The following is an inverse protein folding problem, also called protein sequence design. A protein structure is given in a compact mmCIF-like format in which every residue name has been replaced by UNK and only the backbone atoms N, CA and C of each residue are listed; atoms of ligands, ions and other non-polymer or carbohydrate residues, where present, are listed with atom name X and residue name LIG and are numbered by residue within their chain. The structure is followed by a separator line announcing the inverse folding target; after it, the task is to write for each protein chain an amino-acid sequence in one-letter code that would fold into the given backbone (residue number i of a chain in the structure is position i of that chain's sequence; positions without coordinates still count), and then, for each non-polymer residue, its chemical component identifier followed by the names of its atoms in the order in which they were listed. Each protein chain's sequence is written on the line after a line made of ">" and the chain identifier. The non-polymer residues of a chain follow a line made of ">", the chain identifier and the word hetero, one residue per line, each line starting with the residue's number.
data_IF_319460553508
#
_entry.id   IF_319460553508
#
_cell.length_a   1.000
_cell.length_b   1.000
_cell.length_c   1.000
_cell.angle_alpha   90.00
_cell.angle_beta   90.00
_cell.angle_gamma   90.00
#
_symmetry.space_group_name_H-M   'P 1'
#
loop_
_entity.id
_entity.type
_entity.pdbx_description
1 polymer ?
#
# COMPACT_ATOMS: atom_id res chain seq x y z
N UNK A 1 -5.56 30.48 -81.58
CA UNK A 1 -6.13 30.91 -79.92
C UNK A 1 -7.39 30.21 -79.89
N UNK A 2 -7.81 30.27 -78.27
CA UNK A 2 -8.78 29.62 -77.85
C UNK A 2 -8.65 27.55 -77.88
N UNK A 3 -8.62 27.53 -76.24
CA UNK A 3 -8.85 26.25 -75.85
C UNK A 3 -10.04 26.26 -76.17
N UNK A 4 -10.16 24.38 -76.38
CA UNK A 4 -10.42 23.64 -75.21
C UNK A 4 -11.00 22.12 -75.60
N UNK A 5 -10.35 21.32 -74.39
CA UNK A 5 -11.14 20.02 -73.26
C UNK A 5 -11.65 18.43 -74.31
N UNK A 6 -10.73 18.03 -73.41
CA UNK A 6 -11.66 16.72 -72.65
C UNK A 6 -12.00 15.16 -73.94
N UNK A 7 -11.66 14.29 -73.75
CA UNK A 7 -12.49 13.31 -73.47
C UNK A 7 -11.74 11.86 -74.03
N UNK A 8 -11.75 10.84 -72.99
CA UNK A 8 -11.17 9.58 -73.00
C UNK A 8 -11.74 8.25 -73.76
N UNK A 9 -11.20 7.54 -74.76
CA UNK A 9 -11.61 6.16 -74.79
C UNK A 9 -10.55 5.37 -74.51
N UNK A 10 -10.75 4.12 -73.92
CA UNK A 10 -10.33 2.68 -72.91
C UNK A 10 -9.28 2.04 -74.15
N UNK A 11 -8.39 1.27 -72.91
CA UNK A 11 -7.66 -0.27 -72.91
C UNK A 11 -7.56 -1.17 -74.13
N UNK A 12 -6.51 -1.71 -74.22
CA UNK A 12 -5.97 -2.90 -74.41
C UNK A 12 -4.34 -3.28 -73.76
N UNK A 13 -4.19 -3.77 -73.13
CA UNK A 13 -3.14 -5.11 -72.38
C UNK A 13 -2.10 -4.90 -72.62
N UNK A 14 -1.59 -5.76 -71.76
CA UNK A 14 -0.30 -6.50 -71.18
C UNK A 14 -0.65 -6.81 -69.51
N UNK A 15 -0.25 -8.00 -69.97
CA UNK A 15 0.14 -9.32 -69.12
C UNK A 15 1.57 -9.20 -68.13
N UNK A 16 1.16 -9.54 -66.82
CA UNK A 16 2.11 -9.62 -65.95
C UNK A 16 3.54 -9.56 -65.89
N UNK A 17 4.53 -8.96 -65.10
CA UNK A 17 4.78 -10.09 -64.57
C UNK A 17 5.30 -9.15 -62.92
N UNK A 18 5.27 -10.00 -61.59
CA UNK A 18 5.09 -9.33 -60.26
C UNK A 18 6.17 -8.97 -59.83
N UNK A 19 5.92 -7.77 -58.77
CA UNK A 19 6.64 -7.35 -57.72
C UNK A 19 6.11 -7.46 -56.49
N UNK A 20 6.20 -8.46 -55.65
CA UNK A 20 5.46 -8.56 -54.27
C UNK A 20 6.42 -7.34 -53.75
N UNK A 21 5.33 -6.02 -53.50
CA UNK A 21 5.93 -5.30 -52.10
C UNK A 21 5.06 -5.74 -51.27
N UNK A 22 5.43 -6.05 -49.92
CA UNK A 22 4.73 -6.52 -48.39
C UNK A 22 5.01 -5.23 -48.08
N UNK A 23 3.65 -4.05 -47.68
CA UNK A 23 3.38 -3.09 -47.31
C UNK A 23 3.79 -3.32 -45.81
N UNK A 24 5.13 -2.85 -45.54
CA UNK A 24 5.53 -2.98 -44.11
C UNK A 24 4.01 -2.06 -43.09
N UNK A 25 3.21 -2.81 -42.86
CA UNK A 25 2.64 -2.50 -41.88
C UNK A 25 2.96 -1.97 -40.37
N UNK A 26 3.58 -1.00 -40.29
CA UNK A 26 4.43 -0.95 -38.70
C UNK A 26 3.07 -0.72 -37.93
N UNK A 27 3.05 -1.78 -37.48
CA UNK A 27 1.59 -1.51 -36.08
C UNK A 27 2.76 -1.02 -35.48
N UNK A 28 2.50 0.32 -35.14
CA UNK A 28 2.90 1.00 -34.33
C UNK A 28 2.53 0.71 -32.73
N UNK A 29 2.47 -0.55 -31.89
CA UNK A 29 2.58 -1.12 -30.60
C UNK A 29 2.54 0.47 -29.65
N UNK A 30 1.74 1.43 -30.09
CA UNK A 30 1.42 2.37 -28.97
C UNK A 30 1.38 1.41 -27.67
N UNK A 31 2.62 1.09 -27.00
CA UNK A 31 2.82 0.47 -25.91
C UNK A 31 1.96 1.96 -24.86
N UNK A 32 1.02 2.07 -24.63
CA UNK A 32 0.47 2.70 -23.13
C UNK A 32 0.92 2.31 -21.98
N UNK A 33 2.11 2.38 -21.81
CA UNK A 33 3.05 2.54 -20.62
C UNK A 33 1.58 2.70 -19.64
N UNK A 34 0.69 2.54 -19.03
CA UNK A 34 -0.27 2.69 -17.67
C UNK A 34 1.46 3.20 -16.94
N UNK A 35 1.63 4.71 -16.91
CA UNK A 35 2.01 5.30 -16.21
C UNK A 35 1.37 5.17 -14.50
N UNK A 36 1.78 5.01 -13.69
CA UNK A 36 0.78 4.13 -12.04
C UNK A 36 0.54 5.79 -12.19
N UNK A 37 -0.59 5.79 -11.80
CA UNK A 37 -1.59 7.68 -11.85
C UNK A 37 -1.10 7.87 -10.50
N UNK A 38 -0.74 8.90 -10.49
CA UNK A 38 -0.66 9.51 -8.85
C UNK A 38 -2.57 9.58 -8.07
N UNK A 39 -2.31 8.78 -6.86
CA UNK A 39 -3.37 8.87 -6.29
C UNK A 39 -3.41 9.79 -5.25
N UNK A 40 -4.28 10.61 -4.94
CA UNK A 40 -3.87 11.88 -3.78
C UNK A 40 -4.53 11.26 -2.64
N UNK A 41 -5.40 9.60 -2.61
CA UNK A 41 -5.17 9.38 -1.01
C UNK A 41 -4.48 8.75 -0.83
N UNK A 42 -3.28 8.21 -1.39
CA UNK A 42 -1.89 7.40 -1.00
C UNK A 42 -1.32 8.87 -0.36
N UNK A 43 -1.11 10.18 -1.23
CA UNK A 43 -0.45 10.89 -0.44
C UNK A 43 -1.04 11.46 1.06
N UNK A 44 -2.40 11.65 1.10
CA UNK A 44 -2.86 11.84 2.40
C UNK A 44 -2.65 10.57 3.78
N UNK A 45 -2.17 9.58 2.85
CA UNK A 45 -1.78 8.55 4.26
C UNK A 45 -0.81 8.56 4.66
N UNK A 46 0.25 9.32 3.73
CA UNK A 46 1.82 9.45 3.90
C UNK A 46 1.99 10.44 4.69
N UNK A 47 1.17 11.56 5.10
CA UNK A 47 1.01 12.47 5.42
C UNK A 47 0.87 12.37 6.92
N UNK A 48 0.68 10.85 7.52
CA UNK A 48 0.18 10.48 8.83
C UNK A 48 1.53 9.41 9.30
N UNK A 49 1.97 9.47 8.76
CA UNK A 49 3.80 8.93 9.07
C UNK A 49 3.99 10.00 9.97
N UNK A 50 4.43 9.62 11.24
CA UNK A 50 5.14 10.48 12.37
C UNK A 50 6.49 9.72 12.76
N UNK A 51 7.37 10.38 12.52
CA UNK A 51 8.66 9.87 12.90
C UNK A 51 8.81 10.06 14.51
N UNK A 52 7.84 11.52 15.01
CA UNK A 52 8.15 10.92 16.83
C UNK A 52 7.41 9.38 17.10
N UNK A 53 6.47 9.17 16.54
CA UNK A 53 6.28 7.82 17.12
C UNK A 53 7.08 6.67 16.93
N UNK A 54 7.64 6.44 15.77
CA UNK A 54 8.82 5.65 15.54
C UNK A 54 10.06 5.87 16.47
N UNK A 55 10.64 6.84 17.07
CA UNK A 55 11.49 7.17 17.48
C UNK A 55 11.31 6.79 18.90
N UNK A 56 9.71 7.18 19.92
CA UNK A 56 9.49 6.22 20.70
C UNK A 56 9.09 5.09 20.86
N UNK A 57 9.01 4.32 19.69
CA UNK A 57 9.11 2.84 19.76
C UNK A 57 10.51 2.51 19.84
N UNK A 58 11.98 2.89 18.89
CA UNK A 58 12.65 2.50 18.79
C UNK A 58 13.07 3.11 20.35
N UNK A 59 13.23 3.78 20.73
CA UNK A 59 13.61 4.45 22.42
C UNK A 59 12.96 2.84 23.38
N UNK A 60 12.07 2.64 22.42
CA UNK A 60 11.52 1.43 24.11
C UNK A 60 12.28 0.15 23.87
N UNK A 61 11.86 0.21 22.30
CA UNK A 61 12.49 -1.59 22.26
C UNK A 61 14.08 -1.40 22.90
N UNK A 62 14.73 -0.95 22.71
CA UNK A 62 16.40 -0.42 22.92
C UNK A 62 16.31 -0.75 24.25
N UNK A 63 15.45 -0.48 25.56
CA UNK A 63 15.55 -0.78 26.65
C UNK A 63 14.84 -2.48 27.13
N UNK A 64 13.73 -2.86 26.26
CA UNK A 64 13.73 -4.41 26.38
C UNK A 64 14.59 -5.36 26.01
N UNK A 65 14.82 -6.49 26.77
CA UNK A 65 15.38 -7.71 26.32
C UNK A 65 14.80 -7.89 24.75
N UNK A 66 15.69 -8.25 24.10
CA UNK A 66 15.51 -9.24 22.94
C UNK A 66 16.18 -9.87 22.25
N UNK A 67 17.28 -10.40 22.71
CA UNK A 67 17.95 -11.56 22.07
C UNK A 67 16.55 -12.71 22.28
N UNK A 68 16.42 -13.29 21.28
CA UNK A 68 14.92 -14.27 20.87
C UNK A 68 15.35 -16.20 21.97
N UNK A 69 16.12 -16.00 22.68
CA UNK A 69 16.28 -16.87 23.26
C UNK A 69 16.38 -16.82 24.51
N UNK A 70 16.28 -15.74 25.29
CA UNK A 70 15.84 -15.57 26.79
C UNK A 70 14.49 -15.06 27.13
N UNK A 71 14.01 -15.69 28.39
CA UNK A 71 12.73 -15.58 28.57
C UNK A 71 12.27 -14.20 28.67
N UNK A 72 13.00 -13.77 29.11
CA UNK A 72 12.41 -11.82 29.25
C UNK A 72 12.18 -11.55 28.02
N UNK A 73 12.81 -11.52 26.23
CA UNK A 73 11.84 -11.67 25.46
C UNK A 73 10.79 -11.73 24.99
N UNK A 74 9.90 -12.45 26.28
CA UNK A 74 8.56 -12.62 25.60
C UNK A 74 7.74 -11.88 26.12
N UNK A 75 8.67 -10.43 26.92
CA UNK A 75 8.05 -9.47 27.45
C UNK A 75 7.94 -8.70 26.26
N UNK A 76 8.99 -8.31 25.73
CA UNK A 76 8.87 -7.84 24.45
C UNK A 76 7.98 -8.63 23.19
N UNK A 77 7.64 -9.25 23.22
CA UNK A 77 6.85 -10.24 22.26
C UNK A 77 5.65 -9.54 23.09
N UNK A 78 5.06 -9.74 24.08
CA UNK A 78 4.05 -9.28 24.90
C UNK A 78 3.52 -7.40 24.63
N UNK A 79 4.46 -6.90 24.77
CA UNK A 79 4.60 -5.32 24.06
C UNK A 79 4.02 -4.93 22.80
N UNK A 80 4.86 -5.72 21.92
CA UNK A 80 4.45 -5.73 20.46
C UNK A 80 3.22 -6.06 20.22
N UNK A 81 2.45 -7.41 20.48
CA UNK A 81 1.03 -7.74 20.20
C UNK A 81 0.04 -6.90 20.48
N UNK A 82 0.74 -6.09 21.95
CA UNK A 82 -0.54 -5.43 22.52
C UNK A 82 -0.62 -4.08 21.64
N UNK A 83 0.64 -3.46 20.97
CA UNK A 83 0.57 -2.22 20.12
C UNK A 83 -0.38 -2.43 18.75
N UNK A 84 -0.09 -3.91 18.21
CA UNK A 84 -1.27 -4.00 17.04
C UNK A 84 -1.77 -4.49 17.33
N UNK A 85 -2.54 -5.11 18.68
CA UNK A 85 -3.95 -4.83 18.59
C UNK A 85 -4.62 -3.72 19.00
N UNK A 86 -3.85 -2.56 19.53
CA UNK A 86 -4.48 -1.04 19.65
C UNK A 86 -4.14 -0.61 17.95
N UNK A 87 -3.67 -1.09 17.27
CA UNK A 87 -3.94 -0.69 15.61
C UNK A 87 -4.90 -1.78 15.18
N UNK A 88 -6.14 -1.89 15.56
CA UNK A 88 -7.33 -2.97 15.58
C UNK A 88 -7.28 -3.59 14.01
N UNK A 89 -6.10 -4.74 13.62
CA UNK A 89 -6.11 -5.68 13.19
C UNK A 89 -7.51 -6.27 12.98
N UNK A 90 -7.97 -7.03 12.05
CA UNK A 90 -8.83 -8.15 12.22
C UNK A 90 -8.27 -9.68 13.31
N UNK A 91 -6.79 -9.80 13.53
CA UNK A 91 -6.34 -10.51 14.17
C UNK A 91 -5.45 -10.15 14.66
N UNK A 92 -4.29 -10.79 15.57
CA UNK A 92 -3.12 -10.65 16.14
C UNK A 92 -3.10 -11.64 16.77
N UNK A 93 -2.40 -12.99 16.86
CA UNK A 93 -1.41 -13.79 17.25
C UNK A 93 0.10 -13.62 17.06
N UNK A 94 0.51 -15.00 18.15
CA UNK A 94 1.97 -15.54 18.24
C UNK A 94 1.86 -16.42 17.18
N UNK A 95 2.90 -16.19 16.79
CA UNK A 95 3.27 -17.84 15.59
C UNK A 95 4.76 -18.27 16.22
N UNK A 96 4.43 -19.15 16.96
CA UNK A 96 5.22 -19.86 17.56
C UNK A 96 6.20 -21.09 17.12
N UNK A 97 7.67 -21.26 17.35
CA UNK A 97 8.63 -21.84 17.09
C UNK A 97 10.00 -22.28 17.83
N UNK A 98 10.65 -23.42 17.82
CA UNK A 98 10.81 -24.16 18.17
C UNK A 98 12.86 -23.81 17.58
N UNK A 99 13.93 -23.72 18.43
CA UNK A 99 15.43 -23.70 17.88
C UNK A 99 16.01 -24.18 19.08
N UNK A 100 16.90 -25.29 18.25
CA UNK A 100 17.53 -26.23 19.37
C UNK A 100 16.67 -26.83 20.33
N UNK A 101 15.46 -27.28 20.09
CA UNK A 101 14.77 -28.12 21.05
C UNK A 101 14.29 -27.10 21.60
N UNK A 102 14.01 -25.71 21.90
CA UNK A 102 13.67 -24.93 22.81
C UNK A 102 12.53 -24.18 22.52
N UNK A 103 11.84 -23.58 22.87
CA UNK A 103 10.71 -22.68 22.59
C UNK A 103 11.64 -21.04 22.32
N UNK A 104 11.65 -20.86 21.40
CA UNK A 104 12.38 -19.46 20.94
C UNK A 104 11.26 -18.18 21.16
N UNK A 105 11.61 -17.30 21.32
CA UNK A 105 10.46 -16.09 21.71
C UNK A 105 9.68 -15.58 20.56
N UNK A 106 8.37 -15.98 19.86
CA UNK A 106 7.61 -15.62 18.70
C UNK A 106 7.56 -14.81 17.62
N UNK A 107 7.31 -15.08 16.55
CA UNK A 107 7.07 -14.19 15.76
C UNK A 107 5.24 -13.55 15.92
N UNK A 108 5.36 -12.42 15.73
CA UNK A 108 4.52 -11.59 16.03
C UNK A 108 3.62 -11.46 14.62
N UNK A 109 2.36 -11.64 14.69
CA UNK A 109 1.25 -11.53 13.11
C UNK A 109 0.43 -11.07 13.43
N UNK A 110 0.10 -9.50 12.48
CA UNK A 110 -1.25 -9.13 12.47
C UNK A 110 -1.64 -8.88 11.12
N UNK A 111 -3.27 -9.42 11.32
CA UNK A 111 -3.80 -9.80 10.03
C UNK A 111 -4.79 -8.31 9.83
N UNK A 112 -4.86 -7.33 8.64
CA UNK A 112 -6.18 -6.77 8.18
C UNK A 112 -6.88 -7.30 7.06
N UNK A 113 -7.58 -7.64 7.60
CA UNK A 113 -8.61 -8.19 5.90
C UNK A 113 -8.99 -7.56 4.76
N UNK A 114 -8.48 -8.21 3.48
CA UNK A 114 -8.82 -7.41 2.80
C UNK A 114 -10.57 -7.83 2.47
N UNK A 115 -11.14 -6.86 1.65
CA UNK A 115 -12.52 -6.56 1.41
C UNK A 115 -12.70 -7.67 0.21
N UNK A 116 -12.27 -7.77 -0.65
CA UNK A 116 -12.66 -8.53 -1.72
C UNK A 116 -11.87 -9.89 -2.11
N UNK A 117 -10.44 -9.60 -1.61
CA UNK A 117 -9.46 -10.84 -1.96
C UNK A 117 -8.83 -10.76 -0.59
N UNK A 118 -9.23 -11.79 0.18
CA UNK A 118 -8.87 -11.97 1.95
C UNK A 118 -7.95 -12.72 1.82
N UNK A 119 -8.10 -14.11 0.96
CA UNK A 119 -6.60 -15.08 0.76
C UNK A 119 -5.50 -15.19 0.00
N UNK A 120 -5.29 -13.33 -0.59
CA UNK A 120 -4.10 -13.33 -1.07
C UNK A 120 -3.75 -12.09 -0.06
N UNK A 121 -2.56 -12.24 0.13
CA UNK A 121 -1.88 -11.39 1.61
C UNK A 121 -0.61 -10.38 0.71
N UNK A 122 -0.25 -9.42 1.09
CA UNK A 122 0.57 -8.60 0.78
C UNK A 122 1.19 -8.07 2.23
N UNK A 123 2.51 -8.82 2.74
CA UNK A 123 3.19 -9.07 3.93
C UNK A 123 4.19 -7.47 4.20
N UNK A 124 3.67 -6.77 5.84
CA UNK A 124 5.02 -5.79 5.83
C UNK A 124 5.73 -6.34 6.83
N UNK A 125 6.87 -6.63 6.73
CA UNK A 125 8.05 -7.06 7.89
C UNK A 125 9.24 -6.42 8.08
N UNK A 126 9.01 -6.89 9.53
CA UNK A 126 11.22 -6.60 10.32
C UNK A 126 10.97 -7.16 11.26
N UNK A 127 12.58 -7.36 11.88
CA UNK A 127 12.56 -8.34 12.53
C UNK A 127 12.76 -7.50 14.13
N UNK A 128 12.52 -8.07 15.17
CA UNK A 128 11.98 -7.63 16.16
C UNK A 128 12.95 -7.86 17.76
N UNK A 129 13.69 -8.96 17.12
CA UNK A 129 15.26 -9.29 17.92
C UNK A 129 16.40 -8.57 17.97
N UNK A 130 17.38 -8.90 18.94
CA UNK A 130 18.79 -8.58 18.64
C UNK A 130 20.05 -8.97 18.35
N UNK A 131 20.76 -8.77 18.21
CA UNK A 131 22.36 -10.22 17.83
C UNK A 131 22.42 -10.94 19.62
N UNK A 132 22.52 -10.41 20.47
CA UNK A 132 22.78 -10.73 22.04
C UNK A 132 21.76 -9.97 22.52
N UNK A 133 21.54 -10.33 24.05
CA UNK A 133 21.85 -10.16 25.47
C UNK A 133 22.57 -8.72 25.57
N UNK A 134 22.11 -7.52 25.82
CA UNK A 134 22.89 -6.49 26.12
C UNK A 134 23.39 -5.63 24.58
N UNK A 135 22.75 -5.98 23.41
CA UNK A 135 23.14 -5.42 22.34
C UNK A 135 21.79 -4.82 22.03
N UNK A 136 21.57 -3.10 22.49
CA UNK A 136 20.21 -2.73 22.43
C UNK A 136 19.35 -2.52 20.91
N UNK A 137 20.25 -3.01 19.66
CA UNK A 137 19.44 -2.96 18.45
C UNK A 137 18.34 -2.24 18.18
N UNK A 138 19.14 -0.47 18.03
CA UNK A 138 18.25 0.71 17.72
C UNK A 138 18.23 0.75 16.39
N UNK A 139 19.13 0.76 15.46
CA UNK A 139 18.76 0.52 14.23
C UNK A 139 18.46 -0.82 13.48
N UNK A 140 19.47 -1.90 14.20
CA UNK A 140 19.00 -3.32 13.98
C UNK A 140 18.58 -4.15 14.69
N UNK A 141 16.91 -4.32 14.90
CA UNK A 141 16.27 -4.05 13.85
C UNK A 141 15.14 -3.32 14.46
N UNK A 142 15.12 -2.34 15.34
CA UNK A 142 14.47 -1.56 16.17
C UNK A 142 13.70 -0.79 15.37
N UNK A 143 14.55 -0.70 14.31
CA UNK A 143 13.99 0.91 13.04
C UNK A 143 13.20 0.18 12.23
N UNK A 144 13.37 -0.98 11.56
CA UNK A 144 12.49 -1.68 10.85
C UNK A 144 11.46 -1.87 11.45
N UNK A 145 11.11 -2.37 12.97
CA UNK A 145 9.82 -3.34 13.95
C UNK A 145 8.88 -1.60 14.01
N UNK A 146 9.47 -0.61 14.21
CA UNK A 146 8.98 0.73 14.50
C UNK A 146 8.58 1.24 13.19
N UNK A 147 8.75 0.67 12.29
CA UNK A 147 8.21 0.69 10.76
C UNK A 147 6.95 -0.08 10.64
N UNK A 148 6.94 -0.87 10.97
CA UNK A 148 5.86 -2.14 10.57
C UNK A 148 5.35 -1.56 11.67
N UNK A 149 5.15 -1.12 12.85
CA UNK A 149 4.10 -0.69 13.51
C UNK A 149 3.48 0.78 13.11
N UNK A 150 4.30 1.61 13.17
CA UNK A 150 3.92 2.84 12.31
C UNK A 150 2.76 2.39 11.40
N UNK A 151 3.37 2.15 9.98
CA UNK A 151 2.58 1.54 8.84
C UNK A 151 1.05 0.90 9.43
N UNK A 152 1.26 0.03 10.44
CA UNK A 152 -0.07 -0.51 11.15
C UNK A 152 -1.17 0.64 11.47
N UNK A 153 -0.57 1.68 12.63
CA UNK A 153 -0.98 2.62 12.75
C UNK A 153 -1.95 3.12 11.93
N UNK A 154 -1.12 4.02 11.01
CA UNK A 154 -1.69 4.32 10.60
C UNK A 154 -2.70 4.07 8.93
N UNK A 155 -2.54 2.80 9.20
CA UNK A 155 -3.55 1.99 8.16
C UNK A 155 -4.95 1.66 8.61
N UNK A 156 -4.93 1.53 10.14
CA UNK A 156 -5.84 0.72 10.64
C UNK A 156 -7.23 1.11 10.34
N UNK A 157 -7.65 1.99 9.97
CA UNK A 157 -8.74 3.03 9.45
C UNK A 157 -9.14 2.69 8.24
N UNK A 158 -8.12 2.19 7.30
CA UNK A 158 -8.32 2.24 5.50
C UNK A 158 -8.92 0.73 5.35
N UNK A 159 -9.02 0.56 4.04
CA UNK A 159 -9.49 -1.16 3.78
C UNK A 159 -8.91 -1.14 2.58
N UNK A 160 -8.70 -2.43 2.16
CA UNK A 160 -7.89 -3.19 0.81
C UNK A 160 -8.78 -3.72 0.13
N UNK A 161 -8.14 -4.15 -1.07
CA UNK A 161 -8.64 -5.13 -1.65
C UNK A 161 -8.12 -6.41 -1.31
N UNK A 162 -6.88 -6.58 -1.04
CA UNK A 162 -5.51 -7.73 -0.56
C UNK A 162 -5.68 -7.91 1.28
N UNK A 163 -4.89 -8.39 2.09
CA UNK A 163 -5.11 -8.89 3.27
C UNK A 163 -3.57 -8.54 3.52
N UNK A 164 -3.61 -7.22 3.98
CA UNK A 164 -2.33 -6.62 4.76
C UNK A 164 -1.80 -7.63 6.34
N UNK A 165 -0.59 -8.32 5.79
CA UNK A 165 -0.39 -8.72 6.98
C UNK A 165 1.13 -8.08 7.38
N UNK A 166 0.94 -7.64 8.36
CA UNK A 166 2.12 -7.08 9.75
C UNK A 166 2.65 -8.31 10.44
N UNK A 167 4.07 -7.96 9.92
CA UNK A 167 5.12 -9.27 10.95
C UNK A 167 5.89 -8.72 11.76
N UNK A 168 6.35 -9.28 13.04
CA UNK A 168 7.45 -8.62 13.28
C UNK A 168 8.01 -10.00 13.50
N UNK A 169 9.48 -10.47 12.80
CA UNK A 169 10.25 -11.60 12.89
C UNK A 169 10.82 -11.38 14.26
N UNK A 170 11.39 -13.09 15.08
CA UNK A 170 12.07 -13.24 15.70
C UNK A 170 13.12 -14.24 15.42
N UNK A 171 14.43 -14.16 16.27
CA UNK A 171 15.42 -14.80 16.18
C UNK A 171 15.87 -15.17 14.57
N UNK A 172 15.87 -13.34 13.77
CA UNK A 172 16.49 -13.40 12.72
C UNK A 172 18.13 -13.79 12.69
N UNK A 173 18.70 -12.46 14.13
CA UNK A 173 20.06 -12.82 14.25
C UNK A 173 21.04 -13.75 14.55
N UNK A 174 19.98 -14.99 14.79
CA UNK A 174 20.62 -16.09 15.07
C UNK A 174 20.21 -17.44 13.64
N UNK A 175 20.13 -16.83 12.49
CA UNK A 175 20.16 -17.54 11.11
C UNK A 175 18.76 -17.55 10.91
N UNK A 176 17.86 -16.60 10.38
CA UNK A 176 16.45 -16.24 10.17
C UNK A 176 15.66 -17.36 10.74
N UNK A 177 16.00 -17.85 11.72
CA UNK A 177 14.97 -18.82 12.30
C UNK A 177 12.96 -18.83 12.65
N UNK A 178 13.32 -17.52 13.12
CA UNK A 178 11.21 -17.21 12.24
C UNK A 178 11.18 -17.30 11.23
N UNK A 179 11.45 -16.46 10.53
CA UNK A 179 11.33 -16.38 9.49
C UNK A 179 10.77 -17.76 8.34
N UNK A 180 11.98 -18.26 8.85
CA UNK A 180 12.37 -19.94 7.56
C UNK A 180 10.65 -20.52 8.36
N UNK A 181 10.87 -20.89 9.86
CA UNK A 181 9.96 -21.15 10.31
C UNK A 181 8.38 -20.83 10.09
N UNK A 182 8.11 -19.37 9.59
CA UNK A 182 6.92 -19.05 9.10
C UNK A 182 6.61 -19.66 7.96
N UNK A 183 7.58 -19.05 6.87
CA UNK A 183 7.59 -19.77 5.22
C UNK A 183 7.07 -21.25 5.57
N UNK A 184 7.40 -22.58 6.31
CA UNK A 184 7.20 -23.40 6.05
C UNK A 184 5.93 -23.76 6.66
N UNK A 185 5.37 -22.99 7.54
CA UNK A 185 4.22 -22.76 8.00
C UNK A 185 2.82 -22.54 6.97
N UNK A 186 3.01 -21.38 6.35
CA UNK A 186 2.83 -20.72 4.86
C UNK A 186 2.52 -21.62 4.08
N UNK A 187 3.54 -22.38 3.65
CA UNK A 187 3.41 -23.51 2.20
C UNK A 187 2.72 -25.06 3.06
N UNK A 188 2.47 -25.00 4.46
CA UNK A 188 1.72 -26.39 5.16
C UNK A 188 0.00 -25.65 4.67
N UNK A 189 0.14 -24.60 5.52
CA UNK A 189 -1.04 -24.17 5.27
C UNK A 189 -1.64 -23.24 3.67
N UNK A 190 -1.08 -23.36 2.61
CA UNK A 190 -1.10 -23.35 1.42
C UNK A 190 -1.86 -21.71 1.19
N UNK A 191 -1.19 -20.57 2.10
CA UNK A 191 -1.40 -19.28 1.98
C UNK A 191 -0.77 -18.70 0.42
N UNK A 192 -1.52 -17.73 0.26
CA UNK A 192 -0.98 -16.95 -1.42
C UNK A 192 -0.26 -15.91 -0.83
N UNK A 193 0.69 -16.17 -0.74
CA UNK A 193 1.17 -14.33 -0.93
C UNK A 193 1.58 -13.89 -2.03
N UNK A 194 1.38 -12.83 -2.31
CA UNK A 194 1.11 -11.88 -3.57
C UNK A 194 2.83 -11.29 -3.19
N UNK A 195 3.08 -10.57 -2.40
CA UNK A 195 4.22 -9.24 -2.29
C UNK A 195 4.50 -9.73 -1.13
N UNK A 196 6.01 -9.45 -0.67
CA UNK A 196 6.55 -9.65 0.63
C UNK A 196 7.56 -8.08 0.85
N UNK A 197 7.17 -6.72 1.42
CA UNK A 197 8.19 -5.68 1.74
C UNK A 197 8.69 -5.69 3.11
N UNK A 198 10.43 -6.20 3.61
CA UNK A 198 11.05 -6.07 4.50
C UNK A 198 11.80 -4.58 5.14
N UNK A 199 11.61 -4.54 6.35
CA UNK A 199 11.98 -3.21 6.55
C UNK A 199 13.26 -4.13 7.26
N UNK A 200 14.76 -3.51 7.01
CA UNK A 200 15.75 -4.24 7.84
C UNK A 200 16.66 -2.87 7.93
N UNK A 201 17.25 -2.12 9.17
CA UNK A 201 17.72 -0.97 9.29
C UNK A 201 17.52 0.14 8.65
N UNK A 202 17.05 1.11 8.85
CA UNK A 202 15.98 2.15 8.34
C UNK A 202 16.46 3.58 8.84
N UNK A 203 17.23 3.75 9.96
CA UNK A 203 17.87 4.95 10.41
C UNK A 203 18.63 5.54 10.82
N UNK A 204 19.64 4.46 9.89
CA UNK A 204 21.28 5.48 9.98
C UNK A 204 21.60 6.37 9.04
N UNK A 205 22.56 7.39 9.44
CA UNK A 205 23.21 8.38 8.18
C UNK A 205 24.27 8.78 8.46
N UNK A 206 25.26 8.75 7.79
CA UNK A 206 26.18 9.68 7.85
C UNK A 206 26.27 10.19 5.85
N UNK A 207 25.92 11.38 6.72
CA UNK A 207 26.33 12.02 4.63
C UNK A 207 25.08 12.88 4.40
N UNK A 208 25.65 13.91 3.12
CA UNK A 208 24.26 14.84 3.16
C UNK A 208 23.58 15.10 2.39
N UNK A 209 23.11 13.62 1.66
CA UNK A 209 21.98 13.12 1.00
C UNK A 209 21.61 11.80 1.50
N UNK A 210 20.45 12.09 1.41
CA UNK A 210 19.38 10.35 1.67
C UNK A 210 19.49 9.51 0.59
N UNK A 211 19.54 8.63 0.85
CA UNK A 211 19.85 7.36 -0.29
C UNK A 211 19.26 6.20 0.70
N UNK A 212 18.83 5.20 0.00
CA UNK A 212 18.32 3.59 0.33
C UNK A 212 18.83 2.43 -0.10
N UNK A 213 18.62 1.42 -0.15
CA UNK A 213 19.07 0.20 -1.12
C UNK A 213 17.99 -0.66 -0.87
N UNK A 214 17.24 -1.14 -2.21
CA UNK A 214 16.58 -2.02 -1.91
C UNK A 214 16.36 -3.81 -3.23
N UNK A 215 16.41 -4.11 -2.06
CA UNK A 215 17.38 -5.53 -1.84
C UNK A 215 16.27 -6.56 -2.56
N UNK A 216 16.05 -6.98 -4.29
CA UNK A 216 15.36 -7.26 -4.54
C UNK A 216 15.70 -9.05 -5.13
N UNK A 217 15.41 -9.58 -5.34
CA UNK A 217 15.63 -11.37 -6.40
C UNK A 217 15.69 -11.20 -7.45
N UNK A 218 17.12 -10.81 -8.23
CA UNK A 218 16.94 -10.78 -9.92
C UNK A 218 16.20 -12.17 -10.51
N UNK A 219 15.68 -12.88 -10.04
CA UNK A 219 14.96 -14.08 -10.18
C UNK A 219 13.40 -14.14 -9.93
N UNK A 220 13.42 -12.76 -9.34
CA UNK A 220 11.75 -12.70 -8.98
C UNK A 220 10.63 -12.59 -10.43
N UNK A 221 9.79 -12.92 -9.78
CA UNK A 221 8.61 -13.19 -11.43
C UNK A 221 7.87 -12.27 -10.97
N UNK A 222 7.90 -11.00 -9.90
CA UNK A 222 7.35 -10.33 -10.20
C UNK A 222 8.23 -8.60 -10.29
N UNK A 223 8.18 -7.78 -10.74
CA UNK A 223 8.64 -6.49 -11.21
C UNK A 223 8.75 -5.29 -9.54
N UNK A 224 8.39 -5.97 -8.32
CA UNK A 224 8.71 -5.61 -7.61
C UNK A 224 9.43 -4.40 -7.37
N UNK A 225 11.08 -4.10 -7.95
CA UNK A 225 12.02 -3.51 -7.33
C UNK A 225 11.56 -2.11 -8.25
N UNK A 226 11.08 -2.18 -9.84
CA UNK A 226 10.60 -1.15 -10.57
C UNK A 226 9.48 -0.59 -10.20
N UNK A 227 8.58 -1.28 -9.47
CA UNK A 227 7.00 -0.70 -9.07
C UNK A 227 7.49 -0.02 -7.66
N UNK A 228 8.44 -0.18 -7.08
CA UNK A 228 8.51 0.24 -5.57
C UNK A 228 9.37 1.85 -5.86
N UNK A 229 10.24 1.18 -6.74
CA UNK A 229 10.98 2.45 -7.62
C UNK A 229 10.08 3.69 -7.95
N UNK A 230 9.10 3.18 -8.90
CA UNK A 230 8.12 3.87 -9.56
C UNK A 230 7.22 4.94 -8.10
N UNK A 231 6.98 3.94 -7.49
CA UNK A 231 6.09 4.49 -6.44
C UNK A 231 6.80 5.61 -5.43
N UNK A 232 8.22 5.19 -5.61
CA UNK A 232 9.24 6.03 -4.81
C UNK A 232 9.30 7.22 -5.00
N UNK A 233 9.61 7.32 -6.94
CA UNK A 233 9.60 8.89 -7.37
C UNK A 233 8.44 8.94 -7.11
N UNK A 234 6.96 8.84 -7.34
CA UNK A 234 5.61 9.13 -7.77
C UNK A 234 5.85 10.23 -5.90
N UNK A 235 5.79 9.69 -5.11
CA UNK A 235 5.30 10.16 -3.83
C UNK A 235 6.26 10.69 -3.40
N UNK A 236 7.80 9.96 -3.21
CA UNK A 236 8.81 10.83 -2.26
C UNK A 236 9.92 11.60 -2.94
N UNK A 237 10.56 12.53 -2.58
CA UNK A 237 11.20 13.19 -2.97
C UNK A 237 12.27 13.55 -2.18
N UNK A 238 14.01 13.75 -2.12
CA UNK A 238 14.92 13.81 -1.08
C UNK A 238 15.69 12.60 -0.54
N UNK A 239 14.78 11.42 -1.34
CA UNK A 239 15.80 9.98 -0.64
C UNK A 239 16.11 9.63 -2.38
N UNK A 240 17.46 8.79 -2.84
CA UNK A 240 17.59 8.39 -3.52
C UNK A 240 17.72 6.65 -3.30
N UNK A 241 17.39 6.04 -4.81
CA UNK A 241 17.98 4.46 -4.80
C UNK A 241 19.15 4.60 -5.24
N UNK A 242 20.45 3.29 -4.44
CA UNK A 242 21.77 3.57 -4.74
C UNK A 242 21.38 2.20 -6.19
N UNK A 243 22.71 2.91 -6.59
CA UNK A 243 22.53 1.98 -8.49
C UNK A 243 22.84 0.33 -8.67
N UNK A 244 23.63 -0.33 -7.51
CA UNK A 244 23.27 -1.36 -6.94
C UNK A 244 22.72 -2.40 -6.06
N UNK A 245 21.49 -1.90 -5.74
CA UNK A 245 20.44 -2.29 -4.92
C UNK A 245 20.36 -3.85 -5.18
N UNK A 246 20.68 -4.61 -6.14
CA UNK A 246 20.27 -5.88 -6.55
C UNK A 246 21.15 -6.56 -5.73
N UNK A 247 20.78 -7.13 -4.51
CA UNK A 247 22.35 -7.93 -4.08
C UNK A 247 21.30 -9.64 -2.96
N UNK A 248 21.55 -10.51 -4.02
CA UNK A 248 20.93 -11.93 -3.53
C UNK A 248 22.09 -11.99 -2.79
N UNK A 249 21.84 -12.87 -1.03
CA UNK A 249 23.03 -13.49 -0.12
C UNK A 249 22.68 -12.04 1.06
N UNK A 250 21.54 -11.00 1.09
CA UNK A 250 21.51 -10.28 2.24
C UNK A 250 20.81 -11.05 3.21
N UNK A 251 21.82 -11.84 4.22
CA UNK A 251 21.01 -12.39 5.48
C UNK A 251 20.10 -11.16 6.35
N UNK A 252 18.77 -11.39 5.91
CA UNK A 252 17.83 -10.69 6.25
C UNK A 252 16.22 -11.61 6.18
N UNK A 253 15.37 -11.27 6.36
CA UNK A 253 14.09 -12.27 6.67
C UNK A 253 13.61 -12.53 5.32
N UNK A 254 14.04 -11.78 4.08
CA UNK A 254 13.57 -12.29 2.97
C UNK A 254 14.09 -12.92 2.16
N UNK A 255 15.33 -13.41 2.31
CA UNK A 255 15.83 -14.82 2.25
C UNK A 255 15.42 -16.20 2.32
N UNK A 256 14.43 -16.16 3.19
CA UNK A 256 13.43 -17.06 3.84
C UNK A 256 12.26 -17.13 2.47
N UNK A 257 12.24 -16.11 1.99
CA UNK A 257 10.51 -15.90 1.23
C UNK A 257 11.21 -16.44 -0.08
N UNK A 258 12.08 -15.65 -0.85
CA UNK A 258 13.35 -16.46 -2.15
C UNK A 258 13.43 -17.82 -2.04
N UNK A 259 13.77 -18.51 -0.82
CA UNK A 259 14.25 -19.66 -0.75
C UNK A 259 13.02 -20.78 -1.14
N UNK A 260 11.57 -20.39 -1.14
CA UNK A 260 9.93 -20.74 -1.08
C UNK A 260 10.03 -20.04 -2.33
N UNK A 261 10.46 -19.54 -3.65
CA UNK A 261 10.14 -19.10 -4.66
C UNK A 261 8.47 -17.96 -4.34
N UNK A 262 8.73 -17.13 -3.20
CA UNK A 262 8.03 -15.83 -2.84
C UNK A 262 8.66 -14.98 -3.20
N UNK A 263 7.85 -13.67 -3.97
CA UNK A 263 8.44 -12.54 -4.62
C UNK A 263 8.29 -11.12 -3.61
N UNK A 264 9.26 -10.70 -3.16
CA UNK A 264 9.61 -9.48 -1.98
C UNK A 264 11.20 -8.89 -2.27
N UNK A 265 11.01 -8.11 -1.60
CA UNK A 265 12.20 -6.81 -1.53
C UNK A 265 12.54 -6.92 -0.17
N UNK A 266 13.26 -6.61 0.53
CA UNK A 266 14.08 -5.70 1.52
C UNK A 266 14.60 -4.24 1.17
N UNK A 267 13.86 -3.18 1.84
CA UNK A 267 14.27 -2.00 1.68
C UNK A 267 16.07 -1.67 2.95
N UNK A 268 16.58 -1.19 3.11
CA UNK A 268 17.95 -1.22 3.77
C UNK A 268 18.02 0.27 3.64
N UNK A 269 18.83 0.70 4.72
CA UNK A 269 19.70 2.17 4.65
C UNK A 269 20.45 2.19 3.87
N UNK A 270 21.80 1.31 3.27
CA UNK A 270 22.34 0.96 2.60
C UNK A 270 22.93 -0.85 2.65
N UNK A 271 22.95 -0.96 1.44
CA UNK A 271 23.56 -2.82 1.05
C UNK A 271 25.08 -2.73 1.33
N UNK A 272 25.91 -0.94 1.04
CA UNK A 272 27.57 -1.73 1.27
C UNK A 272 27.65 -1.46 2.72
N UNK A 273 28.37 -2.91 3.06
CA UNK A 273 28.72 -2.90 4.55
C UNK A 273 29.76 -1.38 4.89
N UNK A 274 30.62 -0.76 4.27
CA UNK A 274 30.88 0.20 4.75
C UNK A 274 30.43 1.76 5.08
N UNK A 275 28.93 1.67 4.86
CA UNK A 275 28.02 2.32 5.18
C UNK A 275 27.13 1.80 6.13
N UNK A 276 27.28 0.40 6.31
CA UNK A 276 26.49 0.31 7.78
C UNK A 276 26.54 1.23 8.94
N UNK A 277 25.80 1.18 9.95
CA UNK A 277 26.06 1.64 11.51
C UNK A 277 26.96 0.74 11.95
N UNK A 278 28.22 1.48 11.75
CA UNK A 278 29.21 0.29 12.87
C UNK A 278 29.39 -0.23 14.11
N UNK A 279 27.83 0.32 14.93
CA UNK A 279 27.79 -0.07 15.80
C UNK A 279 26.72 -1.20 15.78
N UNK A 280 26.32 -1.38 14.74
CA UNK A 280 25.00 -2.72 14.65
C UNK A 280 25.71 -4.11 15.51
N UNK A 281 24.95 -5.10 16.06
CA UNK A 281 25.32 -6.16 16.87
C UNK A 281 26.10 -5.80 18.03
N UNK A 282 26.23 -4.34 18.35
CA UNK A 282 27.23 -3.62 19.15
C UNK A 282 27.00 -3.12 20.67
N UNK A 283 26.55 -2.99 22.08
CA UNK A 283 26.12 -2.09 22.93
C UNK A 283 25.88 -0.85 22.35
N UNK A 284 26.30 -0.27 21.35
CA UNK A 284 26.43 1.48 20.68
C UNK A 284 25.38 1.42 20.00
N UNK A 285 24.59 0.16 19.52
CA UNK A 285 23.40 -0.13 18.50
C UNK A 285 22.20 0.74 19.57
N UNK A 286 22.17 1.82 19.23
CA UNK A 286 21.27 3.10 20.10
C UNK A 286 20.77 4.48 19.46
N UNK A 287 19.83 5.03 20.15
CA UNK A 287 19.03 5.72 19.10
C UNK A 287 20.31 6.75 19.43
N UNK A 288 19.64 7.74 18.89
CA UNK A 288 20.95 8.50 18.43
C UNK A 288 22.48 8.56 18.41
N UNK A 289 22.87 7.93 18.03
CA UNK A 289 24.13 7.16 17.95
C UNK A 289 24.39 6.15 16.56
N UNK A 290 23.21 4.77 16.25
CA UNK A 290 23.28 3.93 15.45
C UNK A 290 21.85 4.29 14.96
N UNK A 291 20.59 4.31 15.07
CA UNK A 291 19.20 4.83 14.72
C UNK A 291 19.41 6.67 15.10
N UNK A 292 20.15 7.36 13.97
CA UNK A 292 20.75 8.81 14.15
C UNK A 292 19.42 9.68 13.16
N UNK A 293 18.79 9.01 12.28
CA UNK A 293 18.43 10.02 11.35
C UNK A 293 16.98 9.98 11.01
N UNK A 294 15.99 10.51 12.13
CA UNK A 294 14.69 10.61 11.72
C UNK A 294 14.06 10.91 10.32
N UNK A 295 14.87 11.94 9.59
CA UNK A 295 14.30 12.04 8.36
C UNK A 295 14.87 10.84 7.07
N UNK A 296 15.60 10.12 7.35
CA UNK A 296 16.06 9.02 6.53
C UNK A 296 15.01 7.90 6.40
N UNK A 297 14.82 7.88 7.80
CA UNK A 297 13.28 6.51 8.38
C UNK A 297 12.44 7.09 7.81
N UNK A 298 11.13 9.17 7.88
CA UNK A 298 10.29 9.36 7.17
C UNK A 298 10.76 8.93 5.99
N UNK A 299 11.57 9.39 5.00
CA UNK A 299 11.30 8.99 3.53
C UNK A 299 11.31 7.79 3.70
N UNK A 300 12.07 7.13 3.96
CA UNK A 300 11.71 5.19 3.60
C UNK A 300 10.46 4.66 3.72
N UNK A 301 10.17 4.96 4.99
CA UNK A 301 8.63 4.88 5.39
C UNK A 301 7.54 5.37 4.59
N UNK A 302 7.99 6.61 3.95
CA UNK A 302 7.16 7.06 3.07
C UNK A 302 7.23 6.48 1.80
N UNK A 303 7.98 5.82 1.29
CA UNK A 303 8.09 5.13 -0.15
C UNK A 303 7.72 3.52 0.27
N UNK A 304 7.96 3.03 1.55
CA UNK A 304 7.39 1.51 1.87
C UNK A 304 6.31 1.76 2.04
N UNK A 305 5.64 2.85 2.81
CA UNK A 305 4.08 2.93 2.94
C UNK A 305 3.71 2.95 1.69
N UNK A 306 4.03 3.95 0.94
CA UNK A 306 3.12 3.88 -0.53
C UNK A 306 3.21 2.44 -1.45
N UNK A 307 4.64 1.85 -1.34
CA UNK A 307 4.48 0.45 -2.19
C UNK A 307 3.30 -0.24 -1.49
N UNK A 308 3.33 -0.48 -0.03
CA UNK A 308 2.62 -1.77 0.33
C UNK A 308 1.03 -1.25 0.50
N UNK A 309 0.41 0.33 0.53
CA UNK A 309 -0.75 0.59 0.15
C UNK A 309 -1.10 0.41 -1.02
N UNK A 310 -0.77 0.55 -2.21
CA UNK A 310 -0.78 0.55 -3.90
C UNK A 310 -0.81 -0.86 -4.24
N UNK A 311 0.02 -1.78 -3.48
CA UNK A 311 0.14 -3.22 -3.73
C UNK A 311 -1.21 -3.51 -3.45
N UNK A 312 -1.54 -3.42 -1.96
CA UNK A 312 -2.79 -3.83 -1.41
C UNK A 312 -4.25 -3.17 -1.75
N UNK A 313 -3.78 -2.11 -2.89
CA UNK A 313 -5.20 -1.12 -3.66
C UNK A 313 -5.67 -1.12 -2.85
N UNK A 314 -6.12 0.18 -1.98
CA UNK A 314 -7.08 0.83 -1.16
C UNK A 314 -8.38 0.97 -1.78
N UNK A 315 -9.20 0.81 -0.61
CA UNK A 315 -10.62 0.45 -1.51
C UNK A 315 -11.09 2.31 -0.99
N UNK A 316 -11.10 2.83 -2.03
CA UNK A 316 -11.60 4.36 -1.87
C UNK A 316 -13.22 4.12 -0.82
N UNK A 317 -13.47 5.26 -0.16
CA UNK A 317 -14.96 5.60 0.55
C UNK A 317 -15.77 5.27 -0.70
N UNK A 318 -15.37 5.12 -1.55
CA UNK A 318 -16.85 5.53 -2.81
C UNK A 318 -16.98 3.95 -3.73
N UNK A 319 -16.04 3.21 -3.81
CA UNK A 319 -15.71 1.81 -4.39
C UNK A 319 -16.08 1.08 -2.80
N UNK A 320 -16.55 1.04 -1.83
CA UNK A 320 -17.23 -0.10 -1.05
C UNK A 320 -18.09 -0.70 -1.07
N UNK A 321 -18.92 -0.43 -2.26
CA UNK A 321 -19.99 -1.36 -2.99
C UNK A 321 -19.40 -1.91 -3.70
N UNK A 322 -19.00 -3.29 -3.56
CA UNK A 322 -18.62 -4.31 -3.86
C UNK A 322 -18.68 -4.23 -5.63
N UNK A 323 -17.73 -5.45 -6.27
CA UNK A 323 -17.41 -5.80 -7.31
C UNK A 323 -19.07 -6.38 -8.29
N UNK A 324 -19.57 -6.72 -6.84
CA UNK A 324 -20.78 -7.36 -7.18
C UNK A 324 -22.22 -6.21 -6.44
N UNK A 325 -22.82 -5.85 -8.06
CA UNK A 325 -23.72 -4.77 -7.60
C UNK A 325 -24.44 -4.25 -6.22
N UNK A 326 -23.89 -3.52 -5.33
CA UNK A 326 -23.79 -3.24 -3.72
C UNK A 326 -25.43 -2.85 -3.40
N UNK A 327 -25.52 -2.64 -2.23
CA UNK A 327 -26.95 -2.27 -2.14
C UNK A 327 -27.63 -0.67 -2.56
N UNK A 328 -26.65 0.34 -2.81
CA UNK A 328 -26.83 1.37 -3.26
C UNK A 328 -26.11 0.95 -5.20
N UNK A 329 -27.18 0.62 -5.81
CA UNK A 329 -26.86 0.10 -7.70
C UNK A 329 -26.68 1.54 -8.29
N UNK A 330 -27.35 2.75 -8.06
CA UNK A 330 -27.18 3.92 -8.47
C UNK A 330 -27.13 4.85 -7.75
N UNK A 331 -26.51 6.48 -8.25
CA UNK A 331 -27.04 7.74 -7.85
C UNK A 331 -26.78 8.45 -9.19
N UNK A 332 -28.02 9.30 -8.88
CA UNK A 332 -27.87 10.29 -10.34
C UNK A 332 -28.45 11.43 -9.82
N UNK A 333 -28.08 12.49 -10.15
CA UNK A 333 -28.49 13.91 -9.78
C UNK A 333 -29.22 14.75 -11.89
N UNK A 334 -29.78 15.06 -11.19
CA UNK A 334 -31.17 15.39 -12.71
C UNK A 334 -31.80 16.86 -12.83
N UNK A 335 -31.90 17.61 -13.73
CA UNK A 335 -31.21 18.15 -14.20
C UNK A 335 -29.49 18.59 -13.76
N UNK A 336 -28.44 18.26 -14.37
CA UNK A 336 -26.92 18.47 -14.11
C UNK A 336 -25.90 19.41 -15.29
N UNK A 337 -26.27 20.23 -15.42
CA UNK A 337 -26.34 21.65 -14.50
C UNK A 337 -27.65 21.72 -13.50
N UNK A 338 -27.69 22.29 -12.72
CA UNK A 338 -29.01 22.66 -11.46
C UNK A 338 -29.38 24.24 -11.57
N UNK A 339 -30.30 24.30 -12.24
CA UNK A 339 -30.86 25.74 -12.74
C UNK A 339 -31.68 26.14 -11.73
N UNK A 340 -32.58 25.48 -10.85
CA UNK A 340 -33.64 25.42 -10.03
C UNK A 340 -33.80 24.30 -8.94
N UNK A 341 -34.14 23.36 -9.16
CA UNK A 341 -34.54 22.31 -8.75
C UNK A 341 -33.31 21.18 -9.49
N UNK A 342 -33.29 20.22 -8.46
CA UNK A 342 -32.99 18.84 -9.17
C UNK A 342 -33.34 17.89 -8.33
N UNK A 343 -33.34 16.22 -8.83
CA UNK A 343 -33.83 15.34 -8.72
C UNK A 343 -32.40 14.75 -7.95
N UNK A 344 -32.63 13.76 -7.03
CA UNK A 344 -31.55 12.84 -6.94
C UNK A 344 -32.28 11.31 -7.01
N UNK A 345 -32.21 10.43 -8.08
CA UNK A 345 -32.69 9.49 -8.37
C UNK A 345 -31.92 8.60 -8.00
N UNK A 346 -31.93 7.15 -6.30
CA UNK A 346 -31.29 6.37 -6.34
C UNK A 346 -31.64 5.30 -6.45
N UNK A 347 -30.97 4.13 -7.18
CA UNK A 347 -31.66 2.56 -7.48
C UNK A 347 -30.64 1.77 -6.46
N UNK A 348 -31.72 1.00 -5.74
CA UNK A 348 -31.30 0.35 -4.26
C UNK A 348 -31.84 -0.98 -5.30
N UNK A 349 -30.63 -1.98 -4.59
CA UNK A 349 -30.68 -3.56 -5.04
C UNK A 349 -31.75 -4.42 -4.04
N UNK A 350 -31.42 -3.81 -2.83
CA UNK A 350 -32.50 -4.19 -1.87
C UNK A 350 -33.30 -3.05 -1.03
N UNK A 351 -34.12 -3.23 0.20
CA UNK A 351 -34.61 -2.27 0.78
C UNK A 351 -33.24 -2.06 1.70
N UNK A 352 -32.88 -0.85 1.93
CA UNK A 352 -32.03 -0.11 3.18
C UNK A 352 -32.22 1.37 3.38
N UNK A 353 -31.61 1.59 5.07
CA UNK A 353 -32.05 2.82 5.46
C UNK A 353 -30.93 3.53 4.67
N UNK A 354 -30.67 4.79 4.28
CA UNK A 354 -30.14 5.76 3.57
C UNK A 354 -29.83 7.31 3.93
N UNK A 355 -28.77 7.35 4.07
CA UNK A 355 -28.77 8.95 4.12
C UNK A 355 -27.84 9.75 2.82
N UNK A 356 -28.49 10.99 2.60
CA UNK A 356 -27.89 11.58 1.91
C UNK A 356 -27.19 12.98 2.00
N UNK A 357 -26.44 13.07 1.62
CA UNK A 357 -25.12 14.67 2.03
C UNK A 357 -24.89 15.07 0.65
N UNK A 358 -24.90 16.62 1.04
CA UNK A 358 -24.20 17.09 -0.03
C UNK A 358 -23.01 18.20 0.53
N UNK A 359 -22.11 17.72 0.42
CA UNK A 359 -20.43 18.57 0.39
C UNK A 359 -19.98 19.60 -0.98
N UNK A 360 -19.01 20.13 -0.37
CA UNK A 360 -18.02 21.13 -1.55
C UNK A 360 -16.78 20.37 -2.07
N UNK A 361 -16.31 20.58 -2.83
CA UNK A 361 -14.79 20.08 -3.39
C UNK A 361 -13.96 19.47 -2.30
N UNK A 362 -13.80 20.53 -1.51
CA UNK A 362 -12.90 20.35 -0.10
C UNK A 362 -13.39 19.45 0.93
N UNK A 363 -14.24 18.60 0.90
CA UNK A 363 -14.85 17.89 1.92
C UNK A 363 -15.73 18.64 2.95
N UNK A 364 -16.40 19.94 2.57
CA UNK A 364 -17.30 20.12 4.16
C UNK A 364 -18.86 20.45 4.04
N UNK A 365 -19.23 19.37 4.64
CA UNK A 365 -20.51 19.30 4.68
C UNK A 365 -21.47 20.39 4.62
N UNK A 366 -22.45 20.85 3.46
CA UNK A 366 -22.91 22.08 3.10
C UNK A 366 -24.71 21.83 3.63
N UNK A 367 -24.89 20.66 3.19
CA UNK A 367 -26.46 20.20 3.98
C UNK A 367 -26.71 18.79 4.01
N UNK A 368 -27.75 18.12 4.94
CA UNK A 368 -28.60 16.91 5.11
C UNK A 368 -29.88 16.99 4.13
N UNK A 369 -29.89 16.04 2.81
CA UNK A 369 -30.85 16.37 1.91
C UNK A 369 -32.07 14.85 2.45
N UNK A 370 -31.49 14.06 2.95
CA UNK A 370 -32.11 12.89 3.31
C UNK A 370 -31.27 12.13 4.50
N UNK A 371 -31.84 11.69 5.45
CA UNK A 371 -31.62 11.12 7.17
C UNK A 371 -32.43 10.48 7.72
N UNK A 372 -31.53 9.27 7.95
CA UNK A 372 -32.31 8.05 8.67
C UNK A 372 -33.50 7.53 7.86
N UNK A 373 -33.66 7.59 6.56
CA UNK A 373 -34.46 7.26 5.77
C UNK A 373 -34.57 5.43 4.86
N UNK A 374 -35.49 5.13 5.60
CA UNK A 374 -35.82 3.59 4.95
C UNK A 374 -36.52 3.91 3.29
N UNK A 375 -35.59 3.29 2.33
CA UNK A 375 -35.81 3.45 1.26
C UNK A 375 -36.02 1.93 0.95
N UNK A 376 -37.00 1.56 -0.92
CA UNK A 376 -36.99 0.52 -0.99
C UNK A 376 -36.09 0.14 -2.15
N UNK A 377 -36.27 -1.31 -2.36
CA UNK A 377 -35.66 -1.65 -3.18
C UNK A 377 -36.04 -1.39 -5.16
N UNK A 378 -34.62 -0.88 -5.85
CA UNK A 378 -36.04 -0.58 -7.07
C UNK A 378 -35.60 1.42 -7.13
N UNK A 379 -35.98 1.97 -7.71
CA UNK A 379 -36.26 3.57 -7.59
C UNK A 379 -36.44 4.30 -6.53
N UNK A 380 -35.82 4.79 -6.08
CA UNK A 380 -35.91 6.23 -5.21
C UNK A 380 -35.83 7.75 -5.54
N UNK A 381 -36.64 9.06 -5.16
CA UNK A 381 -35.98 9.92 -5.77
C UNK A 381 -36.70 10.97 -4.66
N UNK A 382 -35.51 12.12 -4.50
CA UNK A 382 -35.65 13.34 -3.67
C UNK A 382 -35.48 14.34 -4.42
N UNK A 383 -36.24 15.49 -4.03
CA UNK A 383 -36.24 16.52 -4.81
C UNK A 383 -35.11 17.52 -4.06
N UNK A 384 -34.42 18.39 -4.36
CA UNK A 384 -33.94 19.42 -3.75
C UNK A 384 -34.39 20.54 -4.65
N UNK A 385 -33.95 21.96 -3.84
CA UNK A 385 -34.09 23.16 -4.22
C UNK A 385 -32.43 23.73 -3.60
N UNK A 386 -31.75 24.24 -4.90
CA UNK A 386 -30.77 25.32 -4.61
C UNK A 386 -30.58 26.76 -4.16
N UNK A 387 -31.85 26.73 -3.22
CA UNK A 387 -32.00 28.05 -2.89
C UNK A 387 -31.20 28.36 -2.02
N UNK A 388 -30.22 27.74 -1.43
CA UNK A 388 -28.71 28.36 -0.27
C UNK A 388 -27.51 28.09 -0.89
N UNK A 389 -27.94 27.07 -2.20
CA UNK A 389 -26.21 27.13 -3.34
C UNK A 389 -25.40 28.27 -4.16
N UNK A 390 -24.63 28.22 -3.55
CA UNK A 390 -23.81 29.40 -4.76
C UNK A 390 -23.64 28.25 -6.06
N UNK A 391 -23.56 28.97 -7.20
CA UNK A 391 -23.30 28.62 -8.28
C UNK A 391 -21.63 27.80 -7.90
N UNK A 392 -21.60 26.89 -8.77
CA UNK A 392 -20.23 26.06 -8.09
C UNK A 392 -20.65 24.66 -8.45
N UNK A 393 -19.35 23.93 -8.27
CA UNK A 393 -19.63 22.36 -8.34
C UNK A 393 -19.67 21.51 -6.50
N UNK A 394 -20.11 20.52 -6.22
CA UNK A 394 -20.75 20.12 -5.19
C UNK A 394 -20.58 18.26 -5.51
N UNK A 395 -20.51 17.64 -3.74
CA UNK A 395 -20.70 16.17 -4.21
C UNK A 395 -21.88 15.75 -3.18
N UNK A 396 -22.85 15.29 -3.86
CA UNK A 396 -24.01 14.19 -3.36
C UNK A 396 -23.01 13.04 -3.21
N UNK A 397 -23.80 12.39 -2.01
CA UNK A 397 -23.36 11.12 -1.27
C UNK A 397 -24.20 10.62 -0.82
N UNK A 398 -24.45 9.25 -1.40
CA UNK A 398 -25.49 8.98 -0.80
C UNK A 398 -24.95 7.40 0.26
N UNK A 399 -25.43 7.21 1.36
CA UNK A 399 -24.26 5.92 2.01
C UNK A 399 -25.97 5.32 2.60
N UNK A 400 -25.70 3.86 3.41
CA UNK A 400 -26.44 3.50 4.00
C UNK A 400 -25.90 3.28 5.47
N UNK A 401 -26.93 3.22 6.47
CA UNK A 401 -26.90 3.58 8.18
C UNK A 401 -25.47 3.17 8.40
N UNK A 402 -25.90 1.72 8.09
CA UNK A 402 -24.46 1.08 8.87
C UNK A 402 -23.23 1.29 7.54
N UNK A 403 -23.03 2.66 7.22
CA UNK A 403 -21.60 2.83 6.31
C UNK A 403 -20.70 1.89 5.43
N UNK A 404 -21.65 0.79 5.83
CA UNK A 404 -21.14 0.03 4.37
C UNK A 404 -20.91 0.25 2.94
N UNK A 405 -21.93 0.43 2.25
CA UNK A 405 -22.23 1.25 0.88
C UNK A 405 -22.26 2.77 1.13
N UNK A 406 -21.24 3.11 0.15
CA UNK A 406 -21.54 4.80 -0.23
C UNK A 406 -21.36 4.94 -1.72
N UNK A 407 -22.46 5.70 -2.32
CA UNK A 407 -22.29 6.34 -3.80
C UNK A 407 -22.31 7.87 -3.84
N UNK A 408 -21.51 8.25 -4.68
CA UNK A 408 -21.34 9.71 -4.70
C UNK A 408 -21.14 10.29 -6.22
N UNK A 409 -22.18 11.46 -6.58
CA UNK A 409 -22.35 11.94 -7.77
C UNK A 409 -21.80 13.57 -7.78
N UNK A 410 -21.04 13.80 -9.30
CA UNK A 410 -21.18 15.22 -9.27
C UNK A 410 -22.07 16.70 -9.04
N UNK A 411 -22.72 17.02 -9.06
CA UNK A 411 -23.72 17.79 -9.05
C UNK A 411 -22.92 19.48 -9.68
N UNK A 412 -23.55 20.48 -10.61
CA UNK A 412 -22.54 21.23 -10.97
C UNK A 412 -24.10 22.49 -10.93
N UNK A 413 -24.16 23.23 -9.81
CA UNK A 413 -24.74 24.40 -9.92
C UNK A 413 -24.41 25.64 -10.65
N UNK A 414 -25.47 25.75 -11.62
CA UNK A 414 -25.33 26.84 -12.44
C UNK A 414 -25.30 27.99 -11.82
N UNK A 415 -24.52 29.48 -12.02
CA UNK A 415 -23.97 30.89 -11.25
C UNK A 415 -25.76 31.37 -11.19
#
# INVERSE_FOLDING_TARGET
>A
MQIPKILTIRKKTVCRINIIIPAIIVFFFCNILYAQTYNPYIKDILLRISTDTMWQKIGSLQLMERFSHVPASRVTAGFLSNYLRLCDPDTVYYHEFQYNGQIAAPNIIADKYGYSNKDSIIILCGHWDSYAAGAPGADDNASGTAGVLEAARILKNLHFRYTLRFICFSAEEQGLIGSKAYVKQIASNKEIIVAVLNLDMIAYHTGNTYSMDVLANPDGRLNLFDSFTTLKETYVKGISINKNSHAPGTGTDIMSFWDAGIDGITIIESADKNYYSPYIHKPQDVLNLSANSPDKMHLIMQAAVAAITEWAVPVLPQQRCGDEAGIIASLMVYPNPVLYHARVALILNEDADINIFLYDLSGRLISILLQNSSLFKGYNEIEFSRTTLNGGTYLITAVTIDNQCTQSAIIIVSK
#
